data_IF_883492711052
#
_entry.id   IF_883492711052
#
_cell.length_a   1.000
_cell.length_b   1.000
_cell.length_c   1.000
_cell.angle_alpha   90.00
_cell.angle_beta   90.00
_cell.angle_gamma   90.00
#
_symmetry.space_group_name_H-M   'P 1'
#
loop_
_entity.id
_entity.type
_entity.pdbx_description
1 polymer ?
#
# COMPACT_ATOMS: atom_id res chain seq x y z
N UNK A 1 69.41 32.10 87.12
CA UNK A 1 69.39 32.11 85.50
C UNK A 1 69.15 31.07 84.64
N UNK A 2 67.84 30.60 84.89
CA UNK A 2 67.31 29.37 84.26
C UNK A 2 66.33 29.16 83.97
N UNK A 3 65.20 30.29 83.96
CA UNK A 3 63.94 30.08 83.02
C UNK A 3 63.89 30.78 81.19
N UNK A 4 64.56 31.96 81.01
CA UNK A 4 65.04 32.03 79.71
C UNK A 4 65.75 31.15 78.45
N UNK A 5 66.26 29.97 78.96
CA UNK A 5 66.90 29.32 78.06
C UNK A 5 66.05 28.01 77.83
N UNK A 6 65.02 27.75 78.56
CA UNK A 6 63.48 26.78 77.76
C UNK A 6 63.07 26.85 77.10
N UNK A 7 62.73 28.77 77.25
CA UNK A 7 61.24 29.05 76.50
C UNK A 7 62.06 29.16 74.37
N UNK A 8 63.86 29.95 74.48
CA UNK A 8 64.26 29.87 73.10
C UNK A 8 64.28 28.74 72.47
N UNK A 9 64.75 27.20 73.16
CA UNK A 9 64.74 26.33 72.33
C UNK A 9 63.14 25.49 71.87
N UNK A 10 62.08 25.48 72.78
CA UNK A 10 61.06 25.41 72.31
C UNK A 10 60.70 25.79 71.31
N UNK A 11 60.91 27.21 70.85
CA UNK A 11 60.15 28.27 70.08
C UNK A 11 60.86 27.86 68.46
N UNK A 12 62.67 27.51 68.81
CA UNK A 12 63.41 27.08 67.54
C UNK A 12 63.08 25.99 67.00
N UNK A 13 62.63 24.93 67.67
CA UNK A 13 62.17 23.35 67.26
C UNK A 13 60.31 23.66 66.33
N UNK A 14 59.65 24.66 67.28
CA UNK A 14 58.33 24.57 66.33
C UNK A 14 58.18 25.59 64.90
N UNK A 15 59.75 26.29 64.79
CA UNK A 15 59.90 27.08 63.86
C UNK A 15 60.44 26.22 62.32
N UNK A 16 60.67 25.24 62.86
CA UNK A 16 61.68 24.49 62.04
C UNK A 16 60.95 23.01 61.53
N UNK A 17 59.61 23.05 62.41
CA UNK A 17 58.88 21.60 61.97
C UNK A 17 57.84 22.63 61.03
N UNK A 18 57.43 23.87 61.12
CA UNK A 18 57.03 24.65 60.23
C UNK A 18 56.74 25.20 58.63
N UNK A 19 58.26 25.26 58.65
CA UNK A 19 59.28 25.20 57.39
C UNK A 19 59.40 24.10 56.66
N UNK A 20 59.05 23.21 56.80
CA UNK A 20 58.96 21.56 56.64
C UNK A 20 57.91 21.03 55.66
N UNK A 21 56.70 21.60 55.94
CA UNK A 21 55.58 21.34 55.19
C UNK A 21 55.25 22.13 54.00
N UNK A 22 55.52 23.21 53.65
CA UNK A 22 55.29 24.10 52.69
C UNK A 22 56.20 23.73 51.35
N UNK A 23 56.28 23.00 51.57
CA UNK A 23 57.13 22.23 49.72
C UNK A 23 55.72 22.16 48.58
N UNK A 24 56.04 23.04 47.77
CA UNK A 24 55.09 22.88 46.45
C UNK A 24 55.32 21.22 45.95
N UNK A 25 54.70 20.58 46.05
CA UNK A 25 54.65 19.19 45.29
C UNK A 25 54.29 19.29 44.33
N UNK A 26 55.47 19.37 43.05
CA UNK A 26 55.35 19.34 41.59
C UNK A 26 54.23 18.32 40.86
N UNK A 27 53.07 18.87 40.03
CA UNK A 27 52.06 18.47 39.31
C UNK A 27 53.17 18.11 38.63
N UNK A 28 53.36 16.92 38.05
CA UNK A 28 54.15 16.32 37.01
C UNK A 28 53.20 15.81 35.89
N UNK A 29 53.39 17.03 34.88
CA UNK A 29 52.90 16.69 33.38
C UNK A 29 53.54 15.36 33.08
N UNK A 30 51.91 14.43 32.15
CA UNK A 30 52.16 13.06 32.36
C UNK A 30 52.78 13.46 30.57
N UNK A 31 54.07 12.93 30.82
CA UNK A 31 55.03 12.36 29.63
C UNK A 31 54.44 11.46 28.67
N UNK A 32 53.92 11.89 27.65
CA UNK A 32 53.37 10.70 26.41
C UNK A 32 54.96 9.80 26.72
N UNK A 33 55.00 8.67 27.33
CA UNK A 33 55.66 7.37 27.14
C UNK A 33 55.89 6.71 25.77
N UNK A 34 56.79 7.07 24.79
CA UNK A 34 56.68 6.67 23.55
C UNK A 34 57.87 5.44 23.08
N UNK A 35 57.53 4.43 23.84
CA UNK A 35 58.42 3.37 23.60
C UNK A 35 58.40 2.87 22.29
N UNK A 36 59.70 3.02 21.28
CA UNK A 36 59.66 2.57 20.34
C UNK A 36 59.47 0.81 20.01
N UNK A 37 59.79 0.39 20.96
CA UNK A 37 59.70 -1.42 20.80
C UNK A 37 58.38 -1.64 21.29
N UNK A 38 57.63 -0.64 21.88
CA UNK A 38 56.39 -1.17 22.15
C UNK A 38 55.44 -0.90 20.39
N UNK A 39 55.97 0.58 20.67
CA UNK A 39 55.17 0.99 18.62
C UNK A 39 55.82 0.22 17.91
N UNK A 40 56.75 -0.70 17.68
CA UNK A 40 57.26 -1.34 16.53
C UNK A 40 55.67 -2.47 17.22
N UNK A 41 56.06 -2.94 18.15
CA UNK A 41 55.14 -4.44 17.93
C UNK A 41 53.57 -3.94 17.74
N UNK A 42 52.99 -3.01 18.28
CA UNK A 42 51.70 -2.19 17.31
C UNK A 42 51.78 -2.12 16.32
N UNK A 43 52.37 -1.25 15.94
CA UNK A 43 52.80 -1.32 14.06
C UNK A 43 52.71 -2.96 13.70
N UNK A 44 53.29 -3.74 13.65
CA UNK A 44 52.97 -5.17 12.99
C UNK A 44 51.89 -5.79 13.54
N UNK A 45 51.43 -5.59 14.34
CA UNK A 45 49.89 -6.29 14.70
C UNK A 45 48.79 -5.94 13.79
N UNK A 46 48.83 -4.91 13.38
CA UNK A 46 47.68 -4.25 12.37
C UNK A 46 47.86 -3.68 10.99
N UNK A 47 48.90 -3.29 10.64
CA UNK A 47 49.03 -2.70 9.02
C UNK A 47 50.11 -2.30 8.61
N UNK A 48 50.94 -1.84 8.97
CA UNK A 48 52.30 -1.17 8.32
C UNK A 48 53.23 -1.79 7.46
N UNK A 49 53.71 -2.93 8.62
CA UNK A 49 54.50 -3.93 7.81
C UNK A 49 55.26 -5.01 8.61
N UNK A 50 55.55 -5.87 8.22
CA UNK A 50 56.00 -7.44 9.28
C UNK A 50 57.41 -7.01 8.64
N UNK A 51 58.24 -6.09 9.58
CA UNK A 51 59.35 -5.62 9.28
C UNK A 51 60.56 -4.84 10.14
N UNK A 52 59.83 -4.10 11.19
CA UNK A 52 60.60 -3.31 11.82
C UNK A 52 60.74 -3.74 13.17
N UNK A 53 61.55 -3.90 14.31
CA UNK A 53 61.76 -4.24 15.30
C UNK A 53 62.80 -3.16 16.48
N UNK A 54 62.42 -1.82 15.66
CA UNK A 54 63.32 -0.58 17.12
C UNK A 54 62.99 -0.80 18.44
N UNK A 55 64.51 -0.68 19.54
CA UNK A 55 65.21 -0.36 18.60
C UNK A 55 66.14 -1.19 18.32
N UNK A 56 66.68 -1.54 17.55
CA UNK A 56 68.00 -2.76 17.18
C UNK A 56 68.22 -3.40 18.12
N UNK A 57 68.42 -4.66 17.90
CA UNK A 57 69.50 -4.87 18.89
C UNK A 57 71.21 -4.85 18.78
N UNK A 58 71.13 -4.66 20.16
CA UNK A 58 73.30 -5.08 19.86
C UNK A 58 73.61 -5.92 20.67
N UNK A 59 74.95 -6.69 20.28
CA UNK A 59 75.32 -7.50 20.97
C UNK A 59 76.86 -7.56 21.52
N UNK A 60 77.01 -7.66 22.19
CA UNK A 60 78.67 -7.65 22.57
C UNK A 60 78.52 -9.25 23.48
N UNK A 61 79.67 -10.07 22.84
CA UNK A 61 80.32 -10.93 22.79
C UNK A 61 79.29 -12.56 23.02
N UNK A 62 77.65 -12.22 22.27
CA UNK A 62 76.87 -12.87 22.40
C UNK A 62 75.93 -12.32 23.55
N UNK A 63 75.91 -11.06 24.31
CA UNK A 63 75.45 -10.62 25.10
C UNK A 63 74.89 -9.67 24.66
N UNK A 64 73.10 -9.22 25.02
CA UNK A 64 72.47 -8.38 24.14
C UNK A 64 72.89 -7.36 25.63
N UNK A 65 73.11 -6.08 25.07
CA UNK A 65 73.32 -4.86 25.61
C UNK A 65 72.42 -3.90 25.59
N UNK A 66 71.68 -4.15 24.82
CA UNK A 66 70.08 -3.09 24.70
C UNK A 66 68.90 -3.36 25.39
N UNK A 67 68.41 -2.92 27.26
CA UNK A 67 67.92 -3.42 27.82
C UNK A 67 66.58 -3.45 26.90
N UNK A 68 65.99 -2.15 26.56
CA UNK A 68 64.56 -1.88 25.98
C UNK A 68 64.46 -2.73 24.83
N UNK A 69 65.19 -3.36 23.50
CA UNK A 69 65.11 -4.32 23.14
C UNK A 69 65.42 -5.72 23.48
N UNK A 70 66.23 -5.90 24.90
CA UNK A 70 66.04 -7.35 25.57
C UNK A 70 64.60 -7.42 26.27
N UNK A 71 64.25 -6.65 26.74
CA UNK A 71 62.89 -6.90 27.73
C UNK A 71 61.70 -7.33 26.63
N UNK A 72 61.40 -6.29 25.58
CA UNK A 72 60.58 -6.43 24.91
C UNK A 72 60.76 -7.77 23.62
N UNK A 73 62.16 -8.28 23.01
CA UNK A 73 62.45 -9.19 21.64
C UNK A 73 63.79 -9.41 21.95
N UNK A 74 64.51 -9.75 22.97
CA UNK A 74 65.70 -10.63 23.16
C UNK A 74 65.57 -11.68 24.14
N UNK A 75 66.36 -11.69 24.68
CA UNK A 75 66.85 -12.77 25.96
C UNK A 75 66.02 -12.56 27.21
N UNK A 76 65.55 -11.24 27.51
CA UNK A 76 64.89 -11.53 28.87
C UNK A 76 63.84 -11.47 28.37
N UNK A 77 63.20 -10.91 27.00
CA UNK A 77 61.39 -11.51 27.22
C UNK A 77 60.50 -12.43 26.83
N UNK A 78 59.41 -12.35 27.72
CA UNK A 78 58.45 -13.94 27.29
C UNK A 78 58.69 -14.40 26.47
N UNK A 79 58.77 -15.57 26.58
CA UNK A 79 58.56 -17.26 24.80
C UNK A 79 58.03 -16.56 23.57
N UNK A 80 56.66 -15.92 24.28
CA UNK A 80 55.43 -15.87 23.31
C UNK A 80 56.02 -14.58 22.34
N UNK A 81 56.74 -13.62 22.86
CA UNK A 81 57.50 -12.57 22.05
C UNK A 81 58.81 -12.82 21.40
N UNK A 82 59.02 -13.67 21.67
CA UNK A 82 60.54 -14.57 21.35
C UNK A 82 59.90 -15.46 19.87
N UNK A 83 58.99 -15.93 20.26
CA UNK A 83 57.80 -17.20 19.43
C UNK A 83 57.67 -16.17 18.37
N UNK A 84 56.74 -15.23 18.37
CA UNK A 84 56.39 -13.78 17.29
C UNK A 84 57.56 -13.48 16.91
N UNK A 85 59.05 -13.39 17.28
CA UNK A 85 59.60 -12.58 16.85
C UNK A 85 60.35 -13.14 15.29
N UNK A 86 60.55 -14.68 15.70
CA UNK A 86 61.20 -15.88 15.02
C UNK A 86 59.95 -16.18 14.28
N UNK A 87 58.93 -16.05 14.36
CA UNK A 87 57.83 -16.71 13.36
C UNK A 87 57.14 -15.91 12.33
N UNK A 88 56.37 -16.26 11.69
CA UNK A 88 55.11 -15.85 10.61
C UNK A 88 54.81 -15.09 10.66
N UNK A 89 54.49 -14.28 9.33
CA UNK A 89 53.50 -12.96 9.15
C UNK A 89 52.18 -13.10 9.70
N UNK A 90 51.78 -13.15 10.61
CA UNK A 90 50.54 -13.27 11.20
C UNK A 90 49.46 -12.00 11.32
N UNK A 91 49.87 -11.28 10.66
CA UNK A 91 48.91 -10.02 10.14
C UNK A 91 47.58 -10.39 9.58
N UNK A 92 46.21 -10.08 10.17
CA UNK A 92 44.91 -10.44 9.75
C UNK A 92 44.58 -9.76 8.58
N UNK A 93 45.21 -8.59 8.11
CA UNK A 93 45.00 -7.37 7.20
C UNK A 93 46.43 -7.79 5.95
N UNK A 94 47.10 -9.09 5.83
CA UNK A 94 48.14 -8.82 5.13
C UNK A 94 46.99 -9.27 3.57
N UNK A 95 47.99 -9.38 2.27
CA UNK A 95 47.33 -9.82 1.04
C UNK A 95 46.40 -11.32 1.60
N UNK A 96 47.10 -11.98 2.03
CA UNK A 96 46.35 -13.64 2.28
C UNK A 96 46.48 -13.89 3.48
N UNK A 97 45.61 -12.46 4.33
CA UNK A 97 45.47 -12.51 6.05
C UNK A 97 43.78 -12.86 5.67
N UNK A 98 43.53 -13.30 7.35
CA UNK A 98 41.99 -13.85 7.20
C UNK A 98 41.25 -12.85 6.79
N UNK A 99 41.26 -11.59 7.17
CA UNK A 99 40.39 -10.80 7.51
C UNK A 99 39.89 -10.14 5.78
N UNK A 100 41.48 -9.93 5.19
CA UNK A 100 41.11 -9.77 3.40
C UNK A 100 40.51 -11.08 3.06
N UNK A 101 40.61 -12.08 3.44
CA UNK A 101 39.68 -12.99 2.68
C UNK A 101 38.19 -13.41 3.17
N UNK A 102 38.03 -12.87 4.38
CA UNK A 102 36.86 -12.44 5.18
C UNK A 102 35.57 -11.51 4.18
N UNK A 103 36.87 -10.41 4.07
CA UNK A 103 36.34 -9.12 3.20
C UNK A 103 36.16 -9.16 1.70
N UNK A 104 36.71 -10.38 1.22
CA UNK A 104 36.67 -10.76 0.11
C UNK A 104 35.13 -11.15 -0.06
N UNK A 105 35.23 -12.42 0.76
CA UNK A 105 34.04 -13.80 0.68
C UNK A 105 32.75 -12.67 1.20
N UNK A 106 32.69 -11.28 2.28
CA UNK A 106 31.45 -10.37 2.10
C UNK A 106 31.43 -9.90 0.96
N UNK A 107 32.55 -9.65 0.32
CA UNK A 107 32.00 -8.94 -1.09
C UNK A 107 31.24 -9.30 -2.21
N UNK A 108 31.46 -10.90 -2.47
CA UNK A 108 30.72 -12.39 -3.14
C UNK A 108 29.39 -12.83 -2.97
N UNK A 109 29.37 -12.32 -1.81
CA UNK A 109 27.85 -12.75 -0.79
C UNK A 109 26.88 -11.29 -1.01
N UNK A 110 27.71 -10.43 -0.95
CA UNK A 110 26.81 -8.88 -1.08
C UNK A 110 26.68 -9.23 -2.22
N UNK A 111 27.18 -8.87 -3.60
CA UNK A 111 27.39 -9.19 -5.63
C UNK A 111 25.62 -10.65 -5.09
N UNK A 112 26.05 -11.48 -4.74
CA UNK A 112 24.54 -12.40 -4.56
C UNK A 112 23.22 -12.31 -3.88
N UNK A 113 23.54 -11.31 -2.58
CA UNK A 113 22.50 -10.74 -1.89
C UNK A 113 21.67 -9.33 -2.62
N UNK A 114 22.78 -8.75 -3.69
CA UNK A 114 22.34 -7.66 -4.81
C UNK A 114 21.47 -7.96 -6.08
N UNK A 115 21.93 -9.51 -6.29
CA UNK A 115 21.12 -10.69 -7.50
C UNK A 115 19.87 -11.05 -7.08
N UNK A 116 19.60 -11.29 -5.77
CA UNK A 116 18.58 -11.91 -4.95
C UNK A 116 17.50 -10.36 -4.65
N UNK A 117 18.42 -9.57 -3.98
CA UNK A 117 17.28 -8.03 -3.72
C UNK A 117 16.41 -7.65 -5.31
N UNK A 118 17.43 -8.03 -6.57
CA UNK A 118 16.56 -7.56 -8.13
C UNK A 118 15.28 -8.60 -8.45
N UNK A 119 15.66 -9.27 -8.03
CA UNK A 119 14.94 -10.63 -8.60
C UNK A 119 13.57 -10.65 -7.65
N UNK A 120 13.60 -10.54 -5.63
CA UNK A 120 12.70 -10.05 -4.92
C UNK A 120 12.01 -9.03 -5.61
N UNK A 121 12.57 -7.98 -5.75
CA UNK A 121 11.99 -6.16 -6.26
C UNK A 121 10.92 -6.47 -7.36
N UNK A 122 11.69 -7.31 -8.40
CA UNK A 122 10.99 -7.83 -9.96
C UNK A 122 9.44 -8.58 -9.82
N UNK A 123 9.39 -9.85 -8.70
CA UNK A 123 8.65 -10.73 -8.19
C UNK A 123 7.69 -9.23 -7.59
N UNK A 124 8.35 -8.83 -6.72
CA UNK A 124 7.07 -7.88 -6.06
C UNK A 124 5.60 -6.34 -6.89
N UNK A 125 7.13 -6.32 -7.83
CA UNK A 125 6.76 -5.03 -8.94
C UNK A 125 5.54 -6.38 -9.91
N UNK A 126 5.97 -7.22 -10.20
CA UNK A 126 5.21 -7.98 -11.05
C UNK A 126 3.80 -8.53 -9.92
N UNK A 127 3.84 -8.93 -8.74
CA UNK A 127 2.11 -9.38 -8.03
C UNK A 127 2.03 -7.62 -8.03
N UNK A 128 2.27 -6.98 -7.26
CA UNK A 128 1.76 -5.88 -7.52
C UNK A 128 0.73 -5.36 -9.09
N UNK A 129 1.40 -5.74 -9.61
CA UNK A 129 1.35 -5.14 -10.96
C UNK A 129 -0.31 -6.50 -11.21
N UNK A 130 -0.09 -7.49 -11.24
CA UNK A 130 -0.93 -8.76 -10.97
C UNK A 130 -2.43 -8.82 -9.96
N UNK A 131 -2.05 -8.03 -8.78
CA UNK A 131 -2.74 -7.88 -7.91
C UNK A 131 -4.00 -6.57 -8.36
N UNK A 132 -2.76 -5.56 -8.92
CA UNK A 132 -3.91 -4.25 -9.52
C UNK A 132 -4.74 -5.06 -10.75
N UNK A 133 -4.23 -5.95 -11.51
CA UNK A 133 -4.73 -6.33 -12.86
C UNK A 133 -6.15 -7.47 -12.25
N UNK A 134 -6.21 -7.82 -11.22
CA UNK A 134 -7.34 -8.76 -10.94
C UNK A 134 -8.14 -8.53 -9.79
N UNK A 135 -7.94 -7.39 -8.84
CA UNK A 135 -8.79 -7.19 -8.21
C UNK A 135 -9.65 -5.76 -8.14
N UNK A 136 -10.63 -5.98 -7.64
CA UNK A 136 -12.22 -5.59 -7.56
C UNK A 136 -12.17 -3.95 -6.94
N UNK A 137 -10.88 -4.12 -6.09
CA UNK A 137 -10.97 -2.64 -5.44
C UNK A 137 -10.29 -1.08 -6.71
N UNK A 138 -9.92 -1.65 -7.55
CA UNK A 138 -9.56 -0.96 -8.45
C UNK A 138 -10.48 -0.27 -9.37
N UNK A 139 -11.42 -1.19 -9.44
CA UNK A 139 -12.62 -0.78 -10.16
C UNK A 139 -13.29 0.49 -10.74
N UNK A 140 -12.70 1.46 -10.12
CA UNK A 140 -13.31 2.55 -9.75
C UNK A 140 -12.55 3.44 -10.13
N UNK A 141 -11.35 3.15 -10.43
CA UNK A 141 -10.48 3.79 -11.00
C UNK A 141 -9.69 3.43 -12.66
N UNK A 142 -10.08 2.13 -12.57
CA UNK A 142 -10.57 2.09 -14.15
C UNK A 142 -10.66 3.22 -15.21
N UNK A 143 -9.81 3.39 -16.15
CA UNK A 143 -9.70 4.91 -17.12
C UNK A 143 -11.58 4.35 -18.41
N UNK A 144 -11.26 3.31 -18.76
CA UNK A 144 -12.49 3.39 -19.27
C UNK A 144 -14.03 3.23 -19.06
N UNK A 145 -14.09 2.88 -17.82
CA UNK A 145 -14.63 2.94 -16.66
C UNK A 145 -15.43 4.09 -16.34
N UNK A 146 -14.60 5.13 -15.73
CA UNK A 146 -14.60 6.50 -15.78
C UNK A 146 -14.86 7.32 -17.15
N UNK A 147 -14.68 7.27 -18.34
CA UNK A 147 -14.41 7.43 -19.11
C UNK A 147 -16.07 7.21 -20.14
N UNK A 148 -16.73 5.86 -19.82
CA UNK A 148 -17.96 5.50 -20.86
C UNK A 148 -18.75 5.04 -19.88
N UNK A 149 -18.61 3.68 -19.31
CA UNK A 149 -19.36 2.68 -18.76
C UNK A 149 -20.17 3.51 -17.48
N UNK A 150 -19.71 4.11 -16.69
CA UNK A 150 -19.84 4.83 -15.28
C UNK A 150 -21.36 5.53 -15.93
N UNK A 151 -21.30 6.35 -16.96
CA UNK A 151 -22.15 7.21 -17.55
C UNK A 151 -23.14 6.26 -17.88
N UNK A 152 -22.76 5.26 -18.57
CA UNK A 152 -24.00 4.97 -19.22
C UNK A 152 -24.91 3.71 -18.79
N UNK A 153 -23.92 3.45 -17.94
CA UNK A 153 -24.53 2.36 -16.75
C UNK A 153 -25.82 2.69 -15.52
N UNK A 154 -25.04 4.53 -15.65
CA UNK A 154 -26.07 4.87 -14.22
C UNK A 154 -27.25 4.95 -14.21
N UNK A 155 -27.90 4.57 -15.45
CA UNK A 155 -29.49 4.45 -15.54
C UNK A 155 -30.15 3.36 -14.86
N UNK A 156 -29.57 2.12 -14.99
CA UNK A 156 -29.11 1.15 -14.73
C UNK A 156 -29.43 0.69 -13.12
N UNK A 157 -28.26 1.68 -12.73
CA UNK A 157 -28.30 1.00 -11.26
C UNK A 157 -28.98 2.44 -10.69
N UNK A 158 -29.76 3.71 -11.35
CA UNK A 158 -30.47 4.62 -10.77
C UNK A 158 -32.15 3.62 -10.94
N UNK A 159 -32.24 2.61 -11.23
CA UNK A 159 -33.49 2.11 -11.40
C UNK A 159 -33.71 1.39 -10.58
N UNK A 160 -34.86 1.62 -10.02
CA UNK A 160 -35.74 1.10 -8.63
C UNK A 160 -34.82 -0.40 -8.82
N UNK A 161 -34.74 -1.03 -7.57
CA UNK A 161 -34.41 -2.72 -7.83
C UNK A 161 -36.01 -3.40 -7.46
N UNK A 162 -37.08 -2.84 -6.72
CA UNK A 162 -38.47 -3.68 -6.71
C UNK A 162 -39.22 -2.30 -7.14
N UNK A 163 -39.45 -2.42 -8.31
CA UNK A 163 -40.24 -0.89 -8.89
C UNK A 163 -41.62 -2.55 -8.72
N UNK A 164 -42.83 -1.40 -8.03
CA UNK A 164 -44.35 -1.37 -7.89
C UNK A 164 -45.17 -0.79 -8.13
N UNK A 165 -45.17 0.58 -9.16
CA UNK A 165 -46.02 1.19 -10.16
C UNK A 165 -45.49 1.40 -11.13
N UNK A 166 -46.54 1.95 -11.92
CA UNK A 166 -46.45 2.39 -12.94
C UNK A 166 -45.27 3.56 -13.65
N UNK A 167 -44.78 4.55 -12.81
CA UNK A 167 -44.08 5.35 -12.52
C UNK A 167 -42.69 5.06 -11.73
N UNK A 168 -42.90 4.01 -11.16
CA UNK A 168 -41.30 3.16 -11.34
C UNK A 168 -40.84 2.24 -12.55
N UNK A 169 -41.60 1.52 -12.93
CA UNK A 169 -41.68 0.91 -14.61
C UNK A 169 -41.34 2.11 -15.39
N UNK A 170 -41.66 3.39 -15.58
CA UNK A 170 -41.43 4.63 -16.23
C UNK A 170 -42.63 4.21 -17.40
N UNK A 171 -43.91 3.94 -17.14
CA UNK A 171 -44.80 3.36 -18.14
C UNK A 171 -45.54 4.64 -18.08
N UNK A 172 -46.50 4.88 -18.86
CA UNK A 172 -47.37 6.28 -19.48
C UNK A 172 -48.60 6.30 -18.16
N UNK A 173 -49.28 5.18 -18.39
CA UNK A 173 -50.86 4.75 -17.17
C UNK A 173 -50.59 3.38 -16.59
N UNK A 174 -51.69 4.21 -15.41
CA UNK A 174 -51.64 2.67 -14.60
C UNK A 174 -52.70 1.63 -15.30
N UNK A 175 -53.41 2.02 -15.92
CA UNK A 175 -54.36 0.98 -16.90
C UNK A 175 -53.22 0.14 -17.44
N UNK A 176 -52.33 0.59 -18.37
CA UNK A 176 -51.23 -0.33 -18.81
C UNK A 176 -50.77 -0.92 -18.02
N UNK A 177 -49.92 -0.32 -16.83
CA UNK A 177 -49.61 -1.16 -15.88
C UNK A 177 -50.56 -2.68 -15.40
N UNK A 178 -51.70 -2.36 -15.08
CA UNK A 178 -52.53 -3.35 -14.58
C UNK A 178 -52.81 -4.51 -15.77
N UNK A 179 -52.53 -3.88 -17.25
CA UNK A 179 -52.80 -5.04 -18.35
C UNK A 179 -51.31 -5.53 -18.17
N UNK A 180 -50.71 -5.41 -18.04
CA UNK A 180 -48.98 -6.14 -18.33
C UNK A 180 -49.12 -6.47 -16.95
N UNK A 181 -49.40 -6.77 -15.66
CA UNK A 181 -49.56 -6.76 -14.68
C UNK A 181 -50.53 -8.18 -15.07
N UNK A 182 -51.42 -8.10 -15.47
CA UNK A 182 -52.53 -9.71 -15.80
C UNK A 182 -51.60 -10.66 -16.51
N UNK A 183 -51.37 -10.36 -17.84
CA UNK A 183 -50.69 -11.01 -18.63
C UNK A 183 -49.48 -11.41 -17.93
N UNK A 184 -48.50 -11.30 -16.98
CA UNK A 184 -47.45 -11.59 -16.37
C UNK A 184 -46.38 -10.98 -17.24
N UNK A 185 -46.40 -9.62 -17.74
CA UNK A 185 -44.98 -9.31 -18.59
C UNK A 185 -44.38 -8.86 -17.30
N UNK A 186 -44.60 -7.95 -16.72
CA UNK A 186 -44.15 -7.67 -15.42
C UNK A 186 -43.22 -8.23 -14.54
N UNK A 187 -43.30 -9.83 -13.92
CA UNK A 187 -42.96 -10.79 -13.03
C UNK A 187 -41.55 -10.81 -14.52
N UNK A 188 -41.88 -11.57 -15.62
CA UNK A 188 -40.65 -11.67 -16.80
C UNK A 188 -39.83 -10.37 -16.74
N UNK A 189 -40.40 -9.08 -16.80
CA UNK A 189 -39.36 -8.16 -16.95
C UNK A 189 -38.47 -7.64 -15.70
N UNK A 190 -39.22 -8.17 -14.63
CA UNK A 190 -38.47 -7.94 -12.90
C UNK A 190 -37.27 -9.06 -13.03
N UNK A 191 -37.71 -10.56 -13.53
CA UNK A 191 -36.47 -11.16 -13.51
C UNK A 191 -35.36 -10.94 -14.49
N UNK A 192 -36.04 -10.63 -15.46
CA UNK A 192 -34.73 -9.94 -16.66
C UNK A 192 -33.59 -8.44 -15.93
N UNK A 193 -34.49 -7.93 -15.24
CA UNK A 193 -34.50 -6.65 -14.41
C UNK A 193 -32.98 -7.15 -13.40
N UNK A 194 -33.30 -8.11 -12.85
CA UNK A 194 -32.60 -8.51 -11.53
C UNK A 194 -31.06 -9.63 -11.91
N UNK A 195 -31.70 -9.86 -13.08
CA UNK A 195 -30.35 -10.65 -13.74
C UNK A 195 -29.33 -9.60 -14.56
N UNK A 196 -29.57 -8.56 -15.08
CA UNK A 196 -29.10 -7.63 -15.11
C UNK A 196 -28.21 -6.75 -13.96
N UNK A 197 -28.85 -6.49 -13.08
CA UNK A 197 -28.28 -5.95 -12.16
C UNK A 197 -27.53 -6.64 -11.06
N UNK A 198 -27.58 -8.37 -10.96
CA UNK A 198 -26.55 -9.24 -10.37
C UNK A 198 -25.42 -9.18 -11.70
N UNK A 199 -25.61 -8.89 -12.48
CA UNK A 199 -24.58 -9.30 -13.59
C UNK A 199 -23.50 -7.83 -13.54
N UNK A 200 -24.13 -6.98 -13.14
CA UNK A 200 -23.31 -5.40 -12.94
C UNK A 200 -23.12 -5.51 -11.64
N UNK A 201 -23.49 -6.27 -10.33
CA UNK A 201 -23.14 -6.37 -8.85
C UNK A 201 -21.87 -6.84 -9.25
N UNK A 202 -21.99 -8.22 -10.28
CA UNK A 202 -20.67 -9.61 -9.87
C UNK A 202 -19.46 -8.54 -10.77
N UNK A 203 -19.33 -7.66 -11.36
CA UNK A 203 -18.70 -6.98 -12.36
C UNK A 203 -18.02 -6.31 -11.69
N UNK A 204 -19.02 -5.79 -10.03
CA UNK A 204 -17.89 -4.46 -9.54
C UNK A 204 -17.39 -4.98 -8.31
N UNK A 205 -17.88 -6.43 -8.08
CA UNK A 205 -17.38 -6.94 -6.43
C UNK A 205 -16.59 -8.44 -6.97
N UNK A 206 -16.49 -8.89 -7.75
CA UNK A 206 -15.62 -10.17 -7.91
C UNK A 206 -14.10 -9.58 -8.65
N UNK A 207 -13.32 -10.52 -7.79
CA UNK A 207 -12.19 -10.58 -8.52
C UNK A 207 -12.32 -10.99 -9.58
N UNK A 208 -11.66 -10.67 -11.08
CA UNK A 208 -11.73 -10.97 -12.50
C UNK A 208 -10.52 -9.92 -13.20
N UNK A 209 -9.89 -10.52 -14.04
CA UNK A 209 -8.96 -9.63 -15.13
C UNK A 209 -9.69 -8.49 -15.68
N UNK A 210 -9.18 -7.44 -15.71
CA UNK A 210 -9.89 -6.38 -15.95
C UNK A 210 -10.81 -6.32 -17.38
N UNK A 211 -9.56 -6.98 -18.64
CA UNK A 211 -10.52 -7.63 -19.87
C UNK A 211 -11.96 -7.93 -19.90
N UNK A 212 -11.83 -9.52 -18.61
CA UNK A 212 -13.11 -9.94 -18.82
C UNK A 212 -14.42 -9.21 -18.18
N UNK A 213 -13.85 -8.12 -16.89
CA UNK A 213 -14.66 -6.77 -16.83
C UNK A 213 -15.37 -5.97 -17.59
N UNK A 214 -14.25 -5.62 -18.68
CA UNK A 214 -14.95 -4.93 -19.46
C UNK A 214 -15.95 -5.70 -20.40
N UNK A 215 -15.47 -6.55 -20.74
CA UNK A 215 -16.60 -7.52 -21.45
C UNK A 215 -18.01 -7.92 -20.39
N UNK A 216 -18.00 -7.76 -19.63
CA UNK A 216 -18.77 -7.75 -18.46
C UNK A 216 -19.85 -6.48 -18.53
N UNK A 217 -19.20 -5.01 -18.44
CA UNK A 217 -19.56 -3.70 -18.84
C UNK A 217 -20.37 -3.81 -20.21
N UNK A 218 -20.03 -4.46 -20.95
CA UNK A 218 -20.30 -3.88 -22.38
C UNK A 218 -21.54 -4.97 -22.71
N UNK A 219 -21.61 -6.09 -22.15
CA UNK A 219 -22.71 -7.14 -22.26
C UNK A 219 -24.00 -6.73 -21.36
N UNK A 220 -23.50 -6.10 -20.25
CA UNK A 220 -24.48 -5.11 -19.34
C UNK A 220 -25.40 -4.42 -19.95
N UNK A 221 -23.98 -3.39 -20.46
CA UNK A 221 -24.84 -2.18 -21.51
C UNK A 221 -25.60 -2.67 -22.18
N UNK A 222 -25.55 -3.58 -23.37
CA UNK A 222 -26.51 -4.46 -24.62
C UNK A 222 -27.45 -5.00 -23.73
N UNK A 223 -27.46 -5.45 -22.45
CA UNK A 223 -28.84 -6.12 -22.14
C UNK A 223 -29.16 -5.11 -21.59
N UNK A 224 -29.07 -3.70 -21.14
CA UNK A 224 -29.65 -2.77 -20.52
C UNK A 224 -30.43 -2.50 -21.83
N UNK A 225 -29.84 -1.84 -22.94
CA UNK A 225 -30.63 -1.25 -23.96
C UNK A 225 -31.70 -2.47 -24.83
N UNK A 226 -31.56 -3.61 -24.85
CA UNK A 226 -32.43 -4.82 -24.98
C UNK A 226 -33.63 -4.69 -24.00
N UNK A 227 -32.95 -4.33 -22.78
CA UNK A 227 -34.32 -4.91 -21.48
C UNK A 227 -35.33 -2.94 -22.01
N UNK A 228 -34.48 -1.94 -22.03
CA UNK A 228 -35.06 -0.56 -22.51
C UNK A 228 -35.99 -0.95 -23.66
N UNK A 229 -35.66 -1.19 -25.01
CA UNK A 229 -36.13 -1.77 -26.32
C UNK A 229 -37.75 -2.35 -25.81
N UNK A 230 -37.17 -3.41 -25.43
CA UNK A 230 -38.34 -4.55 -24.62
C UNK A 230 -39.45 -3.42 -23.89
N UNK A 231 -39.39 -2.84 -23.05
CA UNK A 231 -40.50 -2.24 -22.00
C UNK A 231 -40.76 -1.21 -22.47
N UNK A 232 -40.26 -0.52 -23.42
CA UNK A 232 -41.20 0.62 -24.44
C UNK A 232 -41.83 0.05 -25.41
N UNK A 233 -41.58 -1.08 -26.21
CA UNK A 233 -42.68 -1.95 -26.71
C UNK A 233 -43.37 -2.32 -26.02
N UNK A 234 -43.46 -3.35 -25.35
CA UNK A 234 -44.48 -3.24 -24.13
C UNK A 234 -45.57 -1.60 -23.74
N UNK A 235 -44.89 -1.13 -23.64
CA UNK A 235 -45.44 0.44 -23.25
C UNK A 235 -46.87 0.91 -24.67
N UNK A 236 -45.33 0.57 -25.77
CA UNK A 236 -46.52 1.10 -27.16
C UNK A 236 -47.51 0.35 -27.55
N UNK A 237 -47.17 -0.83 -27.00
CA UNK A 237 -48.18 -2.23 -27.58
C UNK A 237 -49.74 -1.91 -26.81
N UNK A 238 -49.89 -1.54 -25.07
CA UNK A 238 -50.20 -1.84 -24.29
C UNK A 238 -51.51 0.20 -24.64
N UNK A 239 -50.64 0.85 -24.71
CA UNK A 239 -51.12 1.86 -25.29
C UNK A 239 -52.21 2.30 -26.50
N UNK A 240 -51.26 1.27 -27.40
CA UNK A 240 -52.14 1.17 -28.75
C UNK A 240 -53.56 0.80 -28.40
N UNK A 241 -53.41 -0.39 -27.84
CA UNK A 241 -54.56 -1.30 -27.11
C UNK A 241 -55.65 -0.87 -26.28
N UNK A 242 -54.94 0.01 -25.39
CA UNK A 242 -55.71 0.95 -24.98
C UNK A 242 -56.90 1.94 -25.69
N UNK A 243 -55.89 2.93 -26.88
CA UNK A 243 -56.71 3.49 -27.52
C UNK A 243 -57.49 2.97 -28.37
N UNK A 244 -57.35 1.86 -28.64
CA UNK A 244 -58.16 1.12 -29.39
C UNK A 244 -59.35 0.52 -29.21
N UNK A 245 -59.13 0.14 -27.54
CA UNK A 245 -60.61 -0.19 -26.90
C UNK A 245 -61.34 1.49 -26.67
N UNK A 246 -60.51 2.37 -26.71
CA UNK A 246 -61.00 3.78 -25.74
C UNK A 246 -62.31 4.28 -27.34
N UNK A 247 -61.72 3.64 -28.42
CA UNK A 247 -62.62 4.30 -29.89
C UNK A 247 -63.56 3.25 -29.92
N UNK A 248 -63.17 2.17 -29.55
CA UNK A 248 -64.27 1.15 -29.97
C UNK A 248 -65.83 1.39 -29.04
N UNK A 249 -65.25 2.05 -27.76
CA UNK A 249 -66.19 2.07 -26.53
C UNK A 249 -66.90 3.61 -26.95
N UNK A 250 -66.43 4.41 -27.65
CA UNK A 250 -67.14 5.55 -28.35
C UNK A 250 -68.05 4.70 -29.18
N UNK A 251 -67.60 4.54 -30.38
CA UNK A 251 -68.59 3.93 -31.70
C UNK A 251 -69.64 2.96 -31.16
N UNK A 252 -69.60 1.91 -29.83
CA UNK A 252 -70.38 1.46 -29.32
C UNK A 252 -71.29 2.50 -28.72
N UNK A 253 -71.08 3.54 -28.33
CA UNK A 253 -71.51 4.47 -27.26
C UNK A 253 -72.47 5.17 -28.02
N UNK A 254 -72.32 5.60 -29.16
CA UNK A 254 -72.78 7.03 -30.41
C UNK A 254 -73.39 6.52 -31.04
N UNK A 255 -73.39 4.95 -31.19
CA UNK A 255 -74.54 3.60 -31.80
C UNK A 255 -75.64 3.58 -31.14
N UNK A 256 -75.14 3.43 -29.42
CA UNK A 256 -76.78 3.45 -28.92
C UNK A 256 -76.99 4.81 -28.29
N UNK A 257 -76.67 6.16 -28.36
CA UNK A 257 -77.57 7.33 -28.46
C UNK A 257 -77.61 7.05 -29.87
N UNK A 258 -77.41 7.04 -31.25
CA UNK A 258 -78.36 7.08 -32.04
C UNK A 258 -79.30 6.00 -32.22
N UNK A 259 -79.40 4.96 -31.61
CA UNK A 259 -80.59 3.97 -31.04
C UNK A 259 -81.87 4.80 -29.99
N UNK A 260 -81.31 5.17 -29.27
CA UNK A 260 -81.80 6.18 -28.08
C UNK A 260 -82.98 7.70 -28.99
N UNK A 261 -82.46 7.76 -30.05
CA UNK A 261 -83.70 8.88 -30.72
C UNK A 261 -84.83 8.20 -31.13
N UNK A 262 -85.61 9.31 -30.63
CA UNK A 262 -87.35 8.75 -30.08
C UNK A 262 -87.41 7.56 -30.98
N UNK A 263 -88.11 7.00 -30.46
CA UNK A 263 -89.54 5.87 -31.02
C UNK A 263 -90.02 6.58 -32.40
N UNK A 264 -90.35 5.93 -33.19
CA UNK A 264 -91.31 6.41 -34.32
C UNK A 264 -92.72 7.02 -33.56
N UNK A 265 -92.96 6.55 -32.96
CA UNK A 265 -94.04 6.10 -32.25
C UNK A 265 -94.56 7.82 -31.91
N UNK A 266 -93.09 8.06 -30.56
CA UNK A 266 -92.87 9.37 -29.88
C UNK A 266 -92.76 10.64 -30.65
N UNK A 267 -92.37 10.38 -32.15
CA UNK A 267 -92.19 11.17 -33.10
C UNK A 267 -93.48 12.07 -33.60
N UNK A 268 -94.23 10.32 -33.99
CA UNK A 268 -95.68 10.49 -34.51
C UNK A 268 -96.64 11.59 -32.95
N UNK A 269 -96.23 11.30 -31.91
CA UNK A 269 -97.44 11.85 -30.66
C UNK A 269 -96.94 13.16 -30.68
N UNK A 270 -95.57 13.22 -30.67
CA UNK A 270 -95.03 14.96 -30.74
C UNK A 270 -95.79 15.67 -31.52
N UNK A 271 -95.87 15.38 -33.11
CA UNK A 271 -96.22 16.14 -34.33
C UNK A 271 -97.73 16.30 -34.29
N UNK A 272 -98.65 14.82 -33.84
CA UNK A 272 -99.87 15.74 -33.48
C UNK A 272 -100.11 16.23 -32.45
N UNK A 273 -99.33 16.71 -31.63
CA UNK A 273 -99.83 16.63 -30.24
C UNK A 273 -99.74 18.57 -31.07
N UNK A 274 -98.58 18.95 -31.94
CA UNK A 274 -98.19 20.41 -32.18
C UNK A 274 -99.38 20.60 -33.29
N UNK A 275 -99.73 19.44 -33.79
CA UNK A 275 -101.13 19.51 -34.75
C UNK A 275 -102.66 19.98 -33.92
N UNK A 276 -102.29 19.52 -32.47
CA UNK A 276 -103.97 19.18 -31.94
C UNK A 276 -104.66 21.08 -31.90
N UNK A 277 -103.61 21.76 -31.57
CA UNK A 277 -103.93 23.38 -31.40
C UNK A 277 -103.94 24.51 -32.82
N UNK A 278 -103.29 23.62 -33.89
CA UNK A 278 -103.89 24.28 -34.93
C UNK A 278 -105.11 24.28 -35.73
N UNK A 279 -106.29 23.41 -35.87
CA UNK A 279 -107.02 23.82 -35.71
C UNK A 279 -108.20 23.42 -34.40
#
# INVERSE_FOLDING_TARGET
>A
MTIFTKYKLKIGILLMTGALCMAPGTSRAQNRLNDEAIVSQHKRQVFESWGDWRPYGKYFLGVQTNFAYSTVWGMLSPSRNRDYKDGEDIRPLKANGIEVQRLAQVELQRQEAEKIKIEVDTLYKRNMQDLAHWTSLTVDADPLWLLYYKRMLSPLNNFPDNPQNYTDWRLKDDESYQTLLSIGVIKRLQENLDLLKDKYKISRTVDMPRGKRFLMYHETLIGWRKFLYELNGFNNKTNLVLDYKKMLDKFRNTNKEIALHRDDKEIVASVMQDFKHRF
#
